data_IF_968652034256
#
_entry.id   IF_968652034256
#
_cell.length_a   1.000
_cell.length_b   1.000
_cell.length_c   1.000
_cell.angle_alpha   90.00
_cell.angle_beta   90.00
_cell.angle_gamma   90.00
#
_symmetry.space_group_name_H-M   'P 1'
#
loop_
_entity.id
_entity.type
_entity.pdbx_description
1 polymer ?
#
# COMPACT_ATOMS: atom_id res chain seq x y z
N UNK A 1 -10.48 13.60 -25.67
CA UNK A 1 -10.13 12.22 -24.87
C UNK A 1 -10.64 12.45 -23.11
N UNK A 2 -11.87 11.51 -23.72
CA UNK A 2 -12.63 11.40 -22.36
C UNK A 2 -11.38 10.52 -20.91
N UNK A 3 -11.06 11.52 -20.41
CA UNK A 3 -10.52 10.62 -18.82
C UNK A 3 -11.51 9.84 -18.04
N UNK A 4 -11.52 8.63 -17.97
CA UNK A 4 -11.65 7.29 -17.20
C UNK A 4 -11.13 7.78 -15.96
N UNK A 5 -12.18 7.68 -14.85
CA UNK A 5 -12.23 8.66 -13.74
C UNK A 5 -12.67 7.71 -12.36
N UNK A 6 -12.22 7.27 -11.15
CA UNK A 6 -12.63 6.47 -10.27
C UNK A 6 -13.00 7.63 -9.21
N UNK A 7 -14.31 7.14 -8.37
CA UNK A 7 -14.62 7.60 -7.21
C UNK A 7 -13.80 6.97 -6.35
N UNK A 8 -13.14 7.42 -4.98
CA UNK A 8 -12.30 6.41 -3.73
C UNK A 8 -12.49 7.48 -2.97
N UNK A 9 -12.44 6.92 -1.53
CA UNK A 9 -12.46 7.45 -0.35
C UNK A 9 -11.70 7.38 0.76
N UNK A 10 -10.82 8.16 0.89
CA UNK A 10 -9.54 8.25 2.03
C UNK A 10 -10.16 8.60 3.23
N UNK A 11 -9.50 8.25 4.59
CA UNK A 11 -9.88 8.13 5.82
C UNK A 11 -8.38 8.50 6.58
N UNK A 12 -9.05 9.85 7.26
CA UNK A 12 -8.01 11.29 7.42
C UNK A 12 -8.43 11.45 8.91
N UNK A 13 -7.03 11.68 9.43
CA UNK A 13 -7.54 12.22 11.17
C UNK A 13 -8.08 14.21 10.79
N UNK A 14 -9.27 14.11 11.76
CA UNK A 14 -9.76 15.54 11.43
C UNK A 14 -8.83 16.75 11.29
N UNK A 15 -7.57 16.78 11.99
CA UNK A 15 -6.88 17.41 12.12
C UNK A 15 -5.62 17.77 10.76
N UNK A 16 -5.67 16.72 10.41
CA UNK A 16 -4.81 16.39 8.71
C UNK A 16 -6.08 16.93 7.49
N UNK A 17 -7.20 16.55 7.81
CA UNK A 17 -8.37 17.19 6.69
C UNK A 17 -8.27 18.60 6.75
N UNK A 18 -8.48 19.47 8.25
CA UNK A 18 -8.88 20.65 8.70
C UNK A 18 -7.53 21.47 8.02
N UNK A 19 -6.41 20.50 7.80
CA UNK A 19 -5.21 21.45 7.69
C UNK A 19 -5.02 21.15 6.30
N UNK A 20 -5.57 20.32 5.52
CA UNK A 20 -6.08 20.02 4.15
C UNK A 20 -6.85 21.62 3.36
N UNK A 21 -8.39 21.65 4.62
CA UNK A 21 -8.79 22.42 4.00
C UNK A 21 -8.62 23.73 3.86
N UNK A 22 -7.37 24.44 4.86
CA UNK A 22 -6.83 25.82 4.91
C UNK A 22 -5.84 25.70 4.03
N UNK A 23 -4.97 24.57 3.19
CA UNK A 23 -4.05 24.63 2.68
C UNK A 23 -4.28 24.02 1.15
N UNK A 24 -5.60 23.87 0.85
CA UNK A 24 -5.89 23.13 -0.37
C UNK A 24 -4.94 22.00 -0.69
N UNK A 25 -4.39 20.99 -0.16
CA UNK A 25 -3.81 19.94 -0.36
C UNK A 25 -3.51 19.27 1.23
N UNK A 26 -4.03 17.55 0.48
CA UNK A 26 -3.54 17.00 1.35
C UNK A 26 -2.29 16.51 1.15
N UNK A 27 -1.99 16.03 2.71
CA UNK A 27 -0.55 15.47 2.50
C UNK A 27 -0.54 14.23 3.36
N UNK A 28 0.71 12.90 2.40
CA UNK A 28 0.34 11.81 3.23
C UNK A 28 1.21 11.87 4.40
N UNK A 29 0.69 11.17 5.77
CA UNK A 29 1.51 11.16 6.98
C UNK A 29 3.14 11.06 6.98
N UNK A 30 3.67 12.00 7.70
CA UNK A 30 4.82 11.95 7.42
C UNK A 30 5.54 10.81 8.50
N UNK A 31 6.18 9.48 7.24
CA UNK A 31 6.61 8.12 7.56
C UNK A 31 8.00 8.15 8.48
N UNK A 32 8.21 9.28 8.95
CA UNK A 32 9.29 9.53 10.21
C UNK A 32 8.85 8.95 11.45
N UNK A 33 7.21 9.18 12.07
CA UNK A 33 6.52 8.89 12.57
C UNK A 33 6.56 7.40 13.13
N UNK A 34 6.57 6.46 11.55
CA UNK A 34 6.86 4.94 12.01
C UNK A 34 7.56 4.60 12.38
N UNK A 35 8.16 3.99 13.81
CA UNK A 35 9.37 3.31 14.23
C UNK A 35 10.23 2.19 13.68
N UNK A 36 9.14 1.67 12.97
CA UNK A 36 9.26 0.18 12.13
C UNK A 36 9.46 0.29 10.96
N UNK A 37 11.24 0.08 10.99
CA UNK A 37 11.82 -0.23 9.55
C UNK A 37 11.01 -1.28 8.30
N UNK A 38 10.36 -2.36 9.03
CA UNK A 38 9.61 -2.92 8.02
C UNK A 38 9.08 -2.80 7.42
N UNK A 39 8.43 -1.26 8.25
CA UNK A 39 7.31 -0.47 7.09
C UNK A 39 7.68 0.22 6.05
N UNK A 40 8.95 0.67 6.81
CA UNK A 40 9.51 1.40 5.70
C UNK A 40 10.24 0.78 4.23
N UNK A 41 10.50 -0.29 4.30
CA UNK A 41 10.32 -1.16 3.29
C UNK A 41 9.68 -1.33 2.54
N UNK A 42 8.60 -1.81 2.82
CA UNK A 42 7.50 -2.20 1.95
C UNK A 42 6.38 -0.71 1.15
N UNK A 43 6.69 0.47 2.53
CA UNK A 43 6.42 1.95 1.65
C UNK A 43 7.17 2.27 0.62
N UNK A 44 8.67 1.62 0.78
CA UNK A 44 9.44 2.57 -0.10
C UNK A 44 9.04 1.56 -1.50
N UNK A 45 8.65 0.57 -1.35
CA UNK A 45 8.72 -0.70 -2.44
C UNK A 45 7.15 -0.05 -3.49
N UNK A 46 6.31 0.48 -2.55
CA UNK A 46 5.46 0.83 -2.61
C UNK A 46 5.32 2.23 -3.37
N UNK A 47 6.53 3.48 -2.97
CA UNK A 47 6.44 4.13 -4.01
C UNK A 47 6.77 3.57 -5.09
N UNK A 48 7.90 3.10 -5.63
CA UNK A 48 8.50 2.24 -6.94
C UNK A 48 7.29 2.05 -7.61
N UNK A 49 6.55 1.12 -7.17
CA UNK A 49 5.09 1.10 -8.32
C UNK A 49 4.06 2.22 -8.34
N UNK A 50 3.80 2.60 -7.33
CA UNK A 50 3.32 4.13 -7.74
C UNK A 50 3.74 4.67 -9.09
N UNK A 51 5.79 5.18 -8.96
CA UNK A 51 6.21 5.91 -9.66
C UNK A 51 6.30 5.26 -11.31
N UNK A 52 6.30 3.83 -10.90
CA UNK A 52 6.68 3.24 -12.05
C UNK A 52 4.58 3.03 -12.98
N UNK A 53 3.49 3.34 -12.14
CA UNK A 53 2.23 3.16 -12.32
C UNK A 53 1.77 4.67 -13.28
N UNK A 54 2.04 5.85 -12.55
CA UNK A 54 1.44 7.48 -11.73
C UNK A 54 2.82 8.14 -12.40
N UNK A 55 4.29 7.84 -12.72
CA UNK A 55 5.04 8.97 -12.69
C UNK A 55 5.37 9.50 -11.05
N UNK A 56 6.56 10.20 -10.95
CA UNK A 56 7.42 10.39 -10.14
C UNK A 56 6.33 10.88 -8.92
N UNK A 57 6.58 11.26 -7.50
CA UNK A 57 5.71 11.58 -6.51
C UNK A 57 6.35 13.05 -6.26
N UNK A 58 4.97 14.12 -6.31
CA UNK A 58 4.81 15.32 -5.90
C UNK A 58 6.30 16.38 -5.54
N UNK A 59 6.79 15.29 -3.93
CA UNK A 59 8.12 15.75 -3.93
C UNK A 59 8.98 14.70 -3.42
N UNK A 60 10.18 14.12 -3.39
CA UNK A 60 11.09 13.05 -3.01
C UNK A 60 10.78 12.05 -1.51
N UNK A 61 10.10 13.43 -0.58
CA UNK A 61 9.70 12.32 0.41
C UNK A 61 7.92 11.89 0.73
N UNK A 62 7.39 12.17 -0.28
CA UNK A 62 6.04 12.06 -0.16
C UNK A 62 5.82 10.36 -0.26
N UNK A 63 5.10 10.07 0.69
CA UNK A 63 4.21 8.51 0.25
C UNK A 63 3.21 8.84 -0.01
N UNK A 64 2.29 7.15 0.04
CA UNK A 64 1.09 7.34 -0.53
C UNK A 64 -0.10 7.82 0.25
N UNK A 65 -0.98 8.57 -0.26
CA UNK A 65 -2.06 8.63 0.35
C UNK A 65 -3.47 7.25 -0.09
N UNK A 66 -3.60 6.34 1.79
CA UNK A 66 -3.97 5.16 0.83
C UNK A 66 -5.72 5.64 0.68
N UNK A 67 -6.45 5.36 0.00
CA UNK A 67 -8.23 5.34 -0.56
C UNK A 67 -8.57 4.22 -0.77
N UNK A 68 -9.87 3.99 -0.83
CA UNK A 68 -10.49 2.54 -0.96
C UNK A 68 -11.59 3.12 -2.57
N UNK A 69 -10.96 2.03 -2.88
CA UNK A 69 -11.54 2.06 -4.88
C UNK A 69 -12.86 0.75 -4.52
N UNK A 70 -12.79 0.23 -3.30
CA UNK A 70 -14.06 -1.39 -3.15
C UNK A 70 -13.52 -1.61 -1.58
N UNK A 71 -14.44 -1.44 -0.93
CA UNK A 71 -13.97 -1.77 0.64
C UNK A 71 -14.53 -3.18 0.52
N UNK A 72 -15.41 -3.37 0.72
CA UNK A 72 -15.94 -4.85 0.81
C UNK A 72 -16.60 -5.65 -0.33
N UNK A 73 -17.59 -5.05 -1.33
CA UNK A 73 -17.86 -5.57 -2.67
C UNK A 73 -18.16 -4.71 -3.76
N UNK A 74 -18.83 -4.82 -4.62
CA UNK A 74 -18.99 -3.68 -5.78
C UNK A 74 -20.29 -3.24 -5.79
N UNK A 75 -21.05 -4.13 -4.45
CA UNK A 75 -21.94 -2.98 -4.36
C UNK A 75 -22.19 -2.35 -3.10
N UNK A 76 -21.19 -2.49 -2.26
CA UNK A 76 -20.26 -2.00 -0.86
C UNK A 76 -19.24 -1.46 -1.06
N UNK A 77 -19.01 -0.60 -1.84
CA UNK A 77 -17.78 0.00 -2.35
C UNK A 77 -17.68 1.17 -1.01
N UNK A 78 -18.27 2.01 -0.39
CA UNK A 78 -18.12 3.41 0.07
C UNK A 78 -17.75 2.75 1.50
N UNK A 79 -16.76 2.92 2.43
CA UNK A 79 -16.71 2.60 3.81
C UNK A 79 -17.30 2.70 4.85
N UNK A 80 -18.11 2.37 5.57
CA UNK A 80 -18.72 2.44 6.53
C UNK A 80 -17.64 3.10 8.24
N UNK A 81 -17.62 4.62 8.19
CA UNK A 81 -16.53 4.41 9.39
C UNK A 81 -16.93 3.45 11.01
N UNK A 82 -18.31 3.44 10.63
CA UNK A 82 -18.57 2.72 12.15
C UNK A 82 -18.28 1.34 12.20
N UNK A 83 -18.00 0.47 10.92
CA UNK A 83 -17.04 -0.62 10.98
C UNK A 83 -16.04 -1.15 10.85
N UNK A 84 -14.83 0.22 10.48
CA UNK A 84 -13.75 0.01 10.42
C UNK A 84 -13.25 0.87 11.56
N UNK A 85 -14.20 1.47 12.44
CA UNK A 85 -13.57 2.61 13.82
C UNK A 85 -12.84 1.32 14.70
N UNK A 86 -12.61 -0.07 14.42
CA UNK A 86 -12.16 -1.42 15.50
C UNK A 86 -10.57 -1.18 15.03
N UNK A 87 -10.15 -0.26 13.53
CA UNK A 87 -9.12 -0.57 13.03
C UNK A 87 -8.06 0.48 13.08
N UNK A 88 -8.95 1.54 13.52
CA UNK A 88 -8.42 3.08 13.79
C UNK A 88 -8.60 3.06 15.37
N UNK A 89 -7.10 3.91 15.69
CA UNK A 89 -6.83 4.34 17.06
C UNK A 89 -8.05 5.27 17.38
N UNK A 90 -7.94 5.42 18.76
CA UNK A 90 -9.38 5.89 19.52
C UNK A 90 -8.99 7.54 19.20
N UNK A 91 -9.54 7.96 18.04
CA UNK A 91 -9.26 9.67 17.55
C UNK A 91 -10.58 9.44 17.03
N UNK A 92 -11.08 11.24 16.65
CA UNK A 92 -11.94 11.49 15.18
C UNK A 92 -11.56 11.35 13.88
N UNK A 93 -11.71 10.95 13.35
CA UNK A 93 -11.31 10.68 11.36
C UNK A 93 -13.04 11.20 10.30
N UNK A 94 -12.30 11.78 9.26
CA UNK A 94 -13.46 11.78 8.44
C UNK A 94 -12.93 10.70 7.51
N UNK A 95 -14.26 10.66 6.31
CA UNK A 95 -14.53 10.19 4.95
C UNK A 95 -14.56 10.86 4.13
N UNK A 96 -13.12 11.09 3.29
CA UNK A 96 -13.37 12.19 2.07
C UNK A 96 -13.69 11.22 1.29
N UNK A 97 -14.83 11.54 0.13
CA UNK A 97 -15.49 11.01 -1.22
C UNK A 97 -14.15 12.29 -2.42
N UNK A 98 -13.64 11.73 -3.06
CA UNK A 98 -13.24 11.98 -3.87
C UNK A 98 -12.69 11.35 -5.60
N UNK A 99 -12.89 11.83 -6.48
CA UNK A 99 -12.76 11.97 -7.78
C UNK A 99 -11.15 11.97 -8.49
N UNK A 100 -10.69 10.75 -9.00
CA UNK A 100 -9.35 11.00 -9.24
C UNK A 100 -8.99 10.20 -10.74
N UNK A 101 -8.25 10.65 -12.01
CA UNK A 101 -8.23 9.75 -13.30
C UNK A 101 -7.79 8.82 -12.77
N UNK A 102 -7.36 7.76 -13.70
CA UNK A 102 -7.75 6.39 -13.00
C UNK A 102 -5.94 6.14 -13.99
N UNK A 103 -5.19 7.03 -14.45
CA UNK A 103 -4.18 7.28 -14.57
C UNK A 103 -3.22 7.98 -13.67
N UNK A 104 -4.23 8.41 -12.55
CA UNK A 104 -3.29 9.15 -11.44
C UNK A 104 -3.03 7.78 -10.14
N UNK A 105 -4.09 6.76 -10.29
CA UNK A 105 -4.21 5.80 -8.71
C UNK A 105 -3.05 4.76 -9.48
N UNK A 106 -2.49 4.09 -8.11
CA UNK A 106 -2.03 2.76 -8.13
C UNK A 106 -3.73 1.80 -7.53
N UNK A 107 -3.94 0.71 -8.00
CA UNK A 107 -4.63 -0.31 -7.49
C UNK A 107 -3.76 -1.09 -6.69
N UNK A 108 -3.99 -1.44 -5.27
CA UNK A 108 -3.56 -2.85 -4.59
C UNK A 108 -4.92 -3.57 -4.27
N UNK A 109 -4.62 -4.87 -3.62
CA UNK A 109 -5.42 -5.70 -3.67
C UNK A 109 -5.12 -5.49 -1.70
N UNK A 110 -6.20 -5.29 -0.63
CA UNK A 110 -5.92 -5.03 0.95
C UNK A 110 -5.19 -6.21 1.46
N UNK A 111 -5.75 -7.18 1.02
CA UNK A 111 -5.09 -8.89 1.40
C UNK A 111 -3.77 -8.88 0.95
N UNK A 112 -3.68 -8.91 -0.49
CA UNK A 112 -2.50 -8.85 -1.02
C UNK A 112 -1.47 -7.60 0.06
N UNK A 113 -1.53 -7.03 -0.15
CA UNK A 113 -0.78 -5.71 1.02
C UNK A 113 0.32 -6.33 1.71
N UNK A 114 -0.70 -7.50 2.56
CA UNK A 114 0.08 -8.21 3.58
C UNK A 114 1.51 -8.47 3.37
N UNK A 115 1.06 -9.32 2.46
CA UNK A 115 2.39 -10.17 2.06
C UNK A 115 3.50 -9.39 1.50
N UNK A 116 3.48 -8.10 0.85
CA UNK A 116 4.42 -6.82 0.93
C UNK A 116 4.76 -6.59 2.25
N UNK A 117 4.06 -5.98 3.18
CA UNK A 117 4.46 -5.70 4.56
C UNK A 117 5.09 -6.67 5.34
N UNK A 118 5.00 -7.83 5.19
CA UNK A 118 5.74 -9.23 5.57
C UNK A 118 6.52 -9.59 5.12
N UNK A 119 7.29 -8.86 3.53
CA UNK A 119 8.11 -9.68 3.07
C UNK A 119 8.08 -11.17 2.72
N UNK A 120 6.92 -11.74 2.35
CA UNK A 120 6.30 -12.99 2.08
C UNK A 120 5.81 -13.04 0.55
N UNK A 121 6.88 -14.19 -0.40
CA UNK A 121 6.55 -14.46 -1.56
C UNK A 121 5.32 -14.93 -1.99
N UNK A 122 4.23 -14.84 -2.69
CA UNK A 122 3.16 -15.05 -3.93
C UNK A 122 3.60 -15.51 -4.92
N UNK A 123 3.17 -17.29 -4.33
CA UNK A 123 3.26 -18.12 -5.67
C UNK A 123 2.42 -18.03 -6.74
N UNK A 124 2.52 -18.43 -8.08
CA UNK A 124 1.31 -17.97 -9.35
C UNK A 124 0.45 -19.12 -8.77
N UNK A 125 1.14 -20.39 -8.48
CA UNK A 125 0.56 -21.74 -8.25
C UNK A 125 1.13 -22.41 -7.12
N UNK A 126 1.07 -24.09 -7.09
CA UNK A 126 1.45 -24.87 -5.81
C UNK A 126 2.79 -24.80 -6.37
N UNK A 127 3.30 -25.45 -7.70
CA UNK A 127 4.50 -25.73 -8.43
C UNK A 127 5.53 -24.45 -8.17
N UNK A 128 5.10 -23.05 -8.33
CA UNK A 128 5.85 -21.77 -7.88
C UNK A 128 6.49 -21.49 -7.05
N UNK A 129 5.32 -21.58 -5.85
CA UNK A 129 5.53 -22.05 -4.61
C UNK A 129 6.59 -22.58 -3.43
N UNK A 130 6.29 -23.93 -3.91
CA UNK A 130 7.63 -25.49 -4.39
C UNK A 130 8.61 -24.99 -4.42
N UNK A 131 8.71 -24.42 -5.92
CA UNK A 131 10.17 -23.84 -6.09
C UNK A 131 11.01 -22.82 -5.36
N UNK A 132 9.95 -22.02 -5.31
CA UNK A 132 11.05 -21.15 -4.24
C UNK A 132 11.01 -21.48 -3.42
N UNK A 133 10.02 -22.25 -2.22
CA UNK A 133 10.88 -23.34 -1.06
C UNK A 133 12.27 -23.91 -1.31
N UNK A 134 12.35 -24.80 -2.25
CA UNK A 134 13.18 -25.45 -2.69
C UNK A 134 14.71 -24.58 -2.72
N UNK A 135 14.28 -23.27 -3.31
CA UNK A 135 15.22 -22.07 -3.78
C UNK A 135 16.08 -21.87 -2.13
N UNK A 136 14.89 -21.43 -1.80
CA UNK A 136 15.33 -21.30 0.13
C UNK A 136 16.19 -22.08 0.78
N UNK A 137 15.70 -23.57 0.73
CA UNK A 137 16.33 -24.21 0.90
C UNK A 137 17.88 -24.37 0.73
N UNK A 138 18.06 -24.19 -0.36
CA UNK A 138 19.51 -24.65 -1.83
C UNK A 138 20.75 -23.41 -0.87
N UNK A 139 19.77 -22.36 -0.38
CA UNK A 139 20.47 -21.14 -0.25
C UNK A 139 20.90 -21.03 1.35
N UNK A 140 20.05 -21.98 2.41
CA UNK A 140 20.33 -21.89 3.59
C UNK A 140 19.41 -20.67 4.34
N UNK A 141 18.26 -20.24 3.17
CA UNK A 141 17.77 -18.56 3.91
C UNK A 141 16.43 -19.50 4.24
N UNK A 142 15.70 -17.86 4.87
CA UNK A 142 14.14 -17.74 5.06
C UNK A 142 13.97 -16.06 5.24
N UNK A 143 12.98 -16.22 4.17
CA UNK A 143 12.23 -14.86 4.22
C UNK A 143 11.46 -14.26 5.49
N UNK A 144 11.20 -15.26 6.41
CA UNK A 144 10.75 -15.20 7.68
C UNK A 144 12.33 -14.49 8.73
N UNK A 145 13.14 -14.52 8.23
CA UNK A 145 14.69 -14.47 9.41
C UNK A 145 14.92 -12.84 9.05
N UNK A 146 15.70 -12.41 8.57
CA UNK A 146 15.35 -11.11 8.68
C UNK A 146 15.40 -10.35 6.72
N UNK A 147 14.49 -9.76 6.64
CA UNK A 147 14.53 -9.00 5.48
C UNK A 147 15.25 -7.59 4.89
N UNK A 148 15.64 -7.29 3.53
CA UNK A 148 15.44 -8.20 2.89
C UNK A 148 16.23 -9.29 2.72
N UNK A 149 16.46 -10.71 1.93
CA UNK A 149 16.92 -11.80 1.95
C UNK A 149 18.41 -11.40 1.26
N UNK A 150 19.51 -11.71 1.37
CA UNK A 150 20.68 -11.85 0.89
C UNK A 150 21.28 -12.48 -0.35
N UNK A 151 20.41 -13.22 -1.09
CA UNK A 151 20.25 -13.78 -2.05
C UNK A 151 19.51 -12.59 -3.11
N UNK A 152 20.34 -12.15 -4.00
CA UNK A 152 19.73 -11.42 -5.12
C UNK A 152 18.26 -11.64 -5.30
N UNK A 153 18.72 -13.04 -6.22
CA UNK A 153 17.66 -13.66 -7.13
C UNK A 153 16.32 -13.93 -6.35
N UNK A 154 16.44 -14.18 -5.16
CA UNK A 154 15.07 -14.57 -4.26
C UNK A 154 14.86 -13.69 -3.92
N UNK A 155 15.91 -12.07 -3.53
CA UNK A 155 14.88 -10.54 -3.23
C UNK A 155 14.14 -10.42 -4.03
N UNK A 156 14.80 -10.97 -5.51
CA UNK A 156 14.01 -9.96 -6.79
C UNK A 156 12.64 -10.78 -6.95
N UNK A 157 12.62 -11.83 -6.95
CA UNK A 157 11.68 -13.08 -6.90
C UNK A 157 10.33 -12.51 -6.19
N UNK A 158 10.47 -12.24 -4.90
CA UNK A 158 9.46 -11.82 -3.95
C UNK A 158 8.99 -9.85 -4.53
N UNK A 159 10.02 -9.47 -4.98
CA UNK A 159 9.30 -8.33 -5.33
C UNK A 159 8.43 -7.78 -6.61
N UNK A 160 8.64 -9.29 -7.74
CA UNK A 160 7.76 -9.09 -8.90
C UNK A 160 6.69 -9.91 -8.80
N UNK A 161 6.86 -11.10 -7.44
CA UNK A 161 5.88 -11.76 -7.44
C UNK A 161 4.37 -11.23 -7.30
#
# INVERSE_FOLDING_TARGET
>A
MFVEKMILWTLQHIEDWQSAESDGVLRSVNFNRFSDEDFKRAYDWMRVKMSERIGPPPTPNSYPIWAWYQHRDSNNRKPDLRQIAFDLPEQEYVRVEFEMPNSHVLLSDFDMWHFVLNYWYVGKDEDDDEYFDRLQQDHDVSYYDQPPLPVPNLHRLIEES
#
